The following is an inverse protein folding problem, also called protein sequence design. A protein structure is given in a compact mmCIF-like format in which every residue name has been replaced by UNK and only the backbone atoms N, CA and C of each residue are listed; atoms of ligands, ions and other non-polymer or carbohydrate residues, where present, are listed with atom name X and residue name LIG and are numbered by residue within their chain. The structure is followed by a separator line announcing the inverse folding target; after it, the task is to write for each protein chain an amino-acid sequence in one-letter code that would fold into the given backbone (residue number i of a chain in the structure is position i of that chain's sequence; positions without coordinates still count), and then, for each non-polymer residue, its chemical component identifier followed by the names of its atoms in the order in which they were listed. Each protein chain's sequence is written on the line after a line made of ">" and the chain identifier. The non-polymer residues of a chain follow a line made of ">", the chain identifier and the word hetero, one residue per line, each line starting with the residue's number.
data_IF_339045496021
#
_entry.id   IF_339045496021
#
_cell.length_a   1.000
_cell.length_b   1.000
_cell.length_c   1.000
_cell.angle_alpha   90.00
_cell.angle_beta   90.00
_cell.angle_gamma   90.00
#
_symmetry.space_group_name_H-M   'P 1'
#
loop_
_entity.id
_entity.type
_entity.pdbx_description
1 polymer ?
#
# COMPACT_ATOMS: atom_id res chain seq x y z
N UNK A 1 -14.03 -19.39 39.46
CA UNK A 1 -12.81 -18.93 39.04
C UNK A 1 -12.58 -19.30 37.30
N UNK A 2 -13.85 -19.46 36.62
CA UNK A 2 -13.48 -19.44 35.56
C UNK A 2 -13.64 -18.51 34.34
N UNK A 3 -13.95 -17.24 35.15
CA UNK A 3 -14.34 -15.93 34.11
C UNK A 3 -12.95 -15.86 33.57
N UNK A 4 -11.72 -16.01 33.93
CA UNK A 4 -10.78 -15.26 33.86
C UNK A 4 -9.76 -15.66 32.78
N UNK A 5 -9.98 -17.11 32.31
CA UNK A 5 -9.07 -17.93 31.48
C UNK A 5 -10.34 -17.59 30.08
N UNK A 6 -11.74 -17.11 30.04
CA UNK A 6 -12.78 -16.90 29.24
C UNK A 6 -12.17 -15.72 28.75
N UNK A 7 -12.26 -14.71 29.64
CA UNK A 7 -11.95 -12.99 29.07
C UNK A 7 -10.57 -13.31 28.79
N UNK A 8 -9.21 -13.70 28.39
CA UNK A 8 -8.11 -14.13 28.06
C UNK A 8 -8.23 -14.52 26.47
N UNK A 9 -9.22 -15.49 26.29
CA UNK A 9 -9.06 -16.07 25.46
C UNK A 9 -10.21 -15.35 24.46
N UNK A 10 -10.73 -14.55 24.77
CA UNK A 10 -11.71 -13.23 23.85
C UNK A 10 -10.63 -12.49 23.34
N UNK A 11 -10.25 -11.86 24.24
CA UNK A 11 -8.44 -11.32 23.58
C UNK A 11 -7.93 -11.18 22.84
N UNK A 12 -7.44 -12.61 23.09
CA UNK A 12 -6.58 -13.31 22.19
C UNK A 12 -7.51 -14.04 20.84
N UNK A 13 -8.78 -13.42 20.64
CA UNK A 13 -9.92 -13.59 19.48
C UNK A 13 -9.89 -12.56 18.72
N UNK A 14 -10.00 -11.26 19.77
CA UNK A 14 -9.74 -10.01 19.28
C UNK A 14 -8.79 -9.82 18.53
N UNK A 15 -7.79 -9.57 18.97
CA UNK A 15 -6.64 -9.67 18.13
C UNK A 15 -6.03 -9.95 17.18
N UNK A 16 -6.17 -11.42 17.30
CA UNK A 16 -6.15 -11.88 15.51
C UNK A 16 -7.39 -11.81 14.77
N UNK A 17 -8.09 -11.19 14.99
CA UNK A 17 -9.30 -11.15 13.79
C UNK A 17 -8.86 -9.02 13.56
N UNK A 18 -8.23 -8.92 14.08
CA UNK A 18 -8.13 -7.56 13.77
C UNK A 18 -7.22 -8.29 12.40
N UNK A 19 -7.56 -7.77 10.91
CA UNK A 19 -7.08 -7.90 9.38
C UNK A 19 -5.74 -6.77 9.79
N UNK A 20 -4.70 -7.48 9.83
CA UNK A 20 -3.46 -6.78 9.53
C UNK A 20 -3.50 -6.71 8.23
N UNK A 21 -4.09 -5.61 7.67
CA UNK A 21 -4.37 -5.43 6.74
C UNK A 21 -2.71 -4.52 6.60
N UNK A 22 -1.60 -5.18 6.65
CA UNK A 22 -0.50 -4.45 6.97
C UNK A 22 -0.18 -3.33 5.86
N UNK A 23 -0.47 -2.02 5.95
CA UNK A 23 -0.22 -1.07 5.01
C UNK A 23 1.23 -1.26 4.18
N UNK A 24 0.98 -1.83 2.88
CA UNK A 24 1.85 -2.37 2.22
C UNK A 24 3.57 -2.26 2.15
N UNK A 25 3.94 -2.61 2.98
CA UNK A 25 5.36 -2.55 3.78
C UNK A 25 6.44 -2.51 2.01
N UNK A 26 5.92 -2.51 0.87
CA UNK A 26 6.46 -2.48 -0.07
C UNK A 26 6.98 -1.14 -0.35
N UNK A 27 5.99 0.01 0.22
CA UNK A 27 5.86 1.73 0.17
C UNK A 27 6.93 1.67 1.25
N UNK A 28 7.46 0.75 2.06
CA UNK A 28 8.41 1.30 3.27
C UNK A 28 10.17 1.19 2.92
N UNK A 29 9.95 0.19 2.01
CA UNK A 29 11.18 -0.59 1.04
C UNK A 29 11.32 0.32 0.51
N UNK A 30 10.23 0.86 -0.99
CA UNK A 30 10.66 1.35 -2.39
C UNK A 30 11.10 2.97 -1.97
N UNK A 31 12.29 2.94 -2.04
CA UNK A 31 12.93 4.70 -2.45
C UNK A 31 11.93 5.82 -2.07
N UNK A 32 12.22 6.68 -1.00
CA UNK A 32 11.04 7.02 -0.27
C UNK A 32 10.94 8.54 -1.63
N UNK A 33 11.15 8.97 -2.20
CA UNK A 33 11.33 10.01 -3.34
C UNK A 33 10.07 9.14 -4.65
N UNK A 34 9.35 10.28 -5.00
CA UNK A 34 8.29 10.25 -6.47
C UNK A 34 9.66 8.99 -7.16
N UNK A 35 9.06 8.07 -8.02
CA UNK A 35 9.62 7.33 -9.47
C UNK A 35 9.99 7.96 -10.61
N UNK A 36 9.30 8.68 -10.57
CA UNK A 36 8.75 9.40 -12.13
C UNK A 36 10.17 10.82 -11.91
N UNK A 37 11.07 10.46 -12.62
CA UNK A 37 12.15 11.67 -13.01
C UNK A 37 11.39 13.21 -13.38
N UNK A 38 10.83 12.18 -15.11
CA UNK A 38 10.14 13.49 -15.93
C UNK A 38 8.85 12.67 -15.72
N UNK A 39 8.25 13.64 -16.57
CA UNK A 39 6.76 14.25 -17.05
C UNK A 39 6.53 14.28 -18.45
N UNK A 40 5.62 13.69 -19.29
CA UNK A 40 5.47 13.76 -20.92
C UNK A 40 3.63 13.90 -20.95
N UNK A 41 3.45 15.07 -21.85
CA UNK A 41 1.79 15.01 -22.40
C UNK A 41 1.85 14.62 -23.30
N UNK A 42 2.78 14.03 -24.10
CA UNK A 42 3.03 12.91 -25.58
C UNK A 42 2.03 11.86 -25.36
N UNK A 43 1.43 11.52 -26.47
CA UNK A 43 0.59 10.58 -27.14
C UNK A 43 1.24 9.50 -26.92
N UNK A 44 0.94 8.99 -26.80
CA UNK A 44 1.41 7.15 -26.54
C UNK A 44 0.76 6.31 -27.36
N UNK A 45 1.57 5.60 -28.47
CA UNK A 45 0.18 4.94 -28.79
C UNK A 45 -0.42 3.60 -28.45
N UNK A 46 -1.42 3.03 -27.98
CA UNK A 46 -1.53 2.64 -27.38
C UNK A 46 -0.86 0.95 -27.39
N UNK A 47 -0.80 0.94 -28.92
CA UNK A 47 -0.30 -0.65 -29.54
C UNK A 47 1.05 -1.00 -29.17
N UNK A 48 1.91 0.19 -28.31
CA UNK A 48 3.10 0.65 -27.34
C UNK A 48 3.69 0.06 -26.33
N UNK A 49 2.62 0.08 -25.59
CA UNK A 49 2.03 0.07 -23.95
C UNK A 49 1.63 -1.33 -23.82
N UNK A 50 3.00 -2.08 -22.90
CA UNK A 50 2.68 -3.17 -22.56
C UNK A 50 1.89 -3.29 -21.04
N UNK A 51 2.36 -2.13 -20.13
CA UNK A 51 1.95 -2.28 -19.15
C UNK A 51 1.50 -0.74 -18.66
N UNK A 52 0.88 -0.53 -17.96
CA UNK A 52 0.53 0.75 -16.98
C UNK A 52 0.55 0.54 -15.73
N UNK A 53 1.48 1.02 -14.95
CA UNK A 53 1.57 1.27 -13.49
C UNK A 53 0.73 2.68 -13.03
N UNK A 54 -0.09 2.67 -12.08
CA UNK A 54 -0.43 3.70 -11.57
C UNK A 54 -0.54 3.77 -9.92
N UNK A 55 1.18 4.30 -9.95
CA UNK A 55 1.30 5.12 -8.01
C UNK A 55 0.56 6.06 -7.58
N UNK A 56 -0.47 5.85 -6.95
CA UNK A 56 -1.18 6.69 -6.19
C UNK A 56 -0.38 8.06 -4.92
N UNK A 57 -0.83 9.27 -5.01
CA UNK A 57 0.00 10.13 -4.29
C UNK A 57 0.21 9.66 -2.58
N UNK A 58 0.98 9.57 -2.28
CA UNK A 58 1.62 9.04 -0.45
C UNK A 58 2.25 9.91 0.16
N UNK A 59 2.91 10.12 1.39
CA UNK A 59 3.36 10.70 2.28
C UNK A 59 5.04 11.37 1.35
N UNK A 60 5.37 10.48 0.64
CA UNK A 60 6.72 10.59 0.11
C UNK A 60 6.75 11.31 -1.42
N UNK A 61 5.64 11.12 -2.04
CA UNK A 61 5.49 11.18 -3.19
C UNK A 61 3.71 12.10 -3.11
N UNK A 62 3.72 13.17 -2.89
CA UNK A 62 2.72 13.89 -3.38
C UNK A 62 1.71 13.87 -4.47
N UNK A 63 2.68 13.58 -5.56
CA UNK A 63 2.12 13.22 -7.01
C UNK A 63 1.66 11.78 -7.47
N UNK A 64 0.24 12.38 -8.17
CA UNK A 64 -0.17 11.10 -8.70
C UNK A 64 0.77 10.61 -9.75
N UNK A 65 1.43 9.35 -9.90
CA UNK A 65 2.29 9.21 -11.10
C UNK A 65 2.00 7.37 -11.61
N UNK A 66 1.82 8.04 -13.17
CA UNK A 66 1.49 7.06 -14.17
C UNK A 66 2.63 6.96 -14.98
N UNK A 67 2.94 5.58 -15.12
CA UNK A 67 4.26 4.63 -15.86
C UNK A 67 3.72 4.01 -17.20
#
# INVERSE_FOLDING_TARGET
>A
MQLLPAVLALLLLLSSSVPGGGLSLESLLTNMRCKCIKSTTHVINLGLILTIDVTPPGIHCRRKEVM
#
